data_IF_208810884320
#
_entry.id   IF_208810884320
#
_cell.length_a   1.000
_cell.length_b   1.000
_cell.length_c   1.000
_cell.angle_alpha   90.00
_cell.angle_beta   90.00
_cell.angle_gamma   90.00
#
_symmetry.space_group_name_H-M   'P 1'
#
loop_
_entity.id
_entity.type
_entity.pdbx_description
1 polymer ?
#
# COMPACT_ATOMS: atom_id res chain seq x y z
N UNK A 1 -19.05 -12.08 -0.45
CA UNK A 1 -17.81 -11.47 -0.58
C UNK A 1 -17.73 -11.38 1.22
N UNK A 2 -16.64 -10.95 1.80
CA UNK A 2 -16.58 -10.84 2.75
C UNK A 2 -16.20 -8.92 3.46
N UNK A 3 -17.54 -8.04 4.06
CA UNK A 3 -17.26 -6.63 4.20
C UNK A 3 -16.08 -6.29 4.91
N UNK A 4 -15.65 -7.12 5.67
CA UNK A 4 -14.24 -7.02 6.21
C UNK A 4 -13.29 -6.40 5.55
N UNK A 5 -12.84 -7.54 4.02
CA UNK A 5 -12.33 -7.40 3.19
C UNK A 5 -12.55 -6.38 1.81
N UNK A 6 -13.78 -6.03 1.87
CA UNK A 6 -14.38 -4.71 1.15
C UNK A 6 -14.05 -3.40 1.57
N UNK A 7 -13.94 -3.41 3.02
CA UNK A 7 -13.55 -1.55 3.55
C UNK A 7 -11.97 -2.05 3.28
N UNK A 8 -11.31 -3.26 3.32
CA UNK A 8 -9.87 -3.02 3.30
C UNK A 8 -9.50 -2.62 1.94
N UNK A 9 -10.13 -3.32 1.47
CA UNK A 9 -9.26 -2.67 -0.74
C UNK A 9 -10.23 -1.34 -0.86
N UNK A 10 -11.26 -0.75 -0.59
CA UNK A 10 -11.44 0.62 -0.27
C UNK A 10 -10.93 1.51 0.35
N UNK A 11 -10.36 1.36 1.49
CA UNK A 11 -9.63 2.33 2.53
C UNK A 11 -8.10 2.02 2.37
N UNK A 12 -7.44 1.10 1.76
CA UNK A 12 -6.32 0.98 1.60
C UNK A 12 -5.60 0.67 -0.44
N UNK A 13 -6.61 0.74 -0.82
CA UNK A 13 -6.31 0.72 -2.64
C UNK A 13 -7.27 1.47 -3.06
N UNK A 14 -7.09 3.17 -2.59
CA UNK A 14 -8.41 3.72 -2.98
C UNK A 14 -6.89 4.64 -4.52
N UNK A 15 -5.75 4.60 -5.00
CA UNK A 15 -5.76 4.24 -6.68
C UNK A 15 -6.49 3.43 -7.56
N UNK A 16 -7.06 2.08 -7.21
CA UNK A 16 -7.74 1.35 -7.60
C UNK A 16 -9.44 1.75 -8.39
N UNK A 17 -9.56 2.51 -7.39
CA UNK A 17 -11.17 3.54 -7.55
C UNK A 17 -11.11 4.10 -8.83
N UNK A 18 -12.40 4.48 -9.61
CA UNK A 18 -12.30 5.18 -10.95
C UNK A 18 -12.76 6.83 -10.02
N UNK A 19 -12.51 7.73 -10.72
CA UNK A 19 -13.24 8.84 -10.61
C UNK A 19 -14.33 9.26 -9.46
N UNK A 20 -15.13 8.85 -10.28
CA UNK A 20 -16.31 8.51 -10.15
C UNK A 20 -16.86 7.93 -8.60
N UNK A 21 -15.76 6.78 -8.20
CA UNK A 21 -16.14 5.74 -7.00
C UNK A 21 -15.44 6.74 -6.20
N UNK A 22 -14.28 7.38 -6.38
CA UNK A 22 -13.73 8.48 -5.39
C UNK A 22 -14.62 9.22 -4.87
N UNK A 23 -15.48 10.04 -5.98
CA UNK A 23 -16.37 11.24 -5.43
C UNK A 23 -17.24 10.29 -5.14
N UNK A 24 -18.40 9.09 -5.31
CA UNK A 24 -19.29 8.45 -4.02
C UNK A 24 -18.50 8.55 -3.14
N UNK A 25 -17.62 8.11 -2.87
CA UNK A 25 -17.17 7.50 -1.46
C UNK A 25 -16.87 8.99 -0.86
N UNK A 26 -16.08 9.87 -1.11
CA UNK A 26 -16.54 11.30 -0.54
C UNK A 26 -17.41 12.02 -0.30
N UNK A 27 -18.74 11.85 -1.46
CA UNK A 27 -19.80 12.25 -1.12
C UNK A 27 -20.63 11.51 -0.11
N UNK A 28 -20.49 10.32 0.43
CA UNK A 28 -21.08 9.36 1.08
C UNK A 28 -20.43 10.01 2.56
N UNK A 29 -19.50 9.86 2.74
CA UNK A 29 -18.41 10.11 3.98
C UNK A 29 -18.69 11.58 4.89
N UNK A 30 -19.19 12.62 3.77
CA UNK A 30 -19.71 13.83 3.82
C UNK A 30 -21.06 14.22 4.22
N UNK A 31 -21.93 13.35 3.46
CA UNK A 31 -23.11 12.66 4.00
C UNK A 31 -23.51 12.68 5.45
N UNK A 32 -22.26 11.17 5.90
CA UNK A 32 -22.49 10.66 7.24
C UNK A 32 -22.49 11.85 8.36
N UNK A 33 -21.13 12.46 7.66
CA UNK A 33 -20.84 13.25 9.00
C UNK A 33 -21.41 14.38 9.15
N UNK A 34 -22.12 14.78 7.77
CA UNK A 34 -23.06 15.74 8.89
C UNK A 34 -24.18 16.00 9.13
N UNK A 35 -24.96 14.65 8.65
CA UNK A 35 -26.22 13.78 8.83
C UNK A 35 -25.64 13.19 10.72
N UNK A 36 -24.93 12.78 10.76
CA UNK A 36 -24.75 11.93 12.33
C UNK A 36 -24.24 13.30 13.54
N UNK A 37 -23.31 14.04 12.61
CA UNK A 37 -22.72 14.80 13.64
C UNK A 37 -23.58 16.17 14.37
N UNK A 38 -25.10 16.09 13.40
CA UNK A 38 -25.69 17.67 14.24
C UNK A 38 -27.10 17.20 13.78
N UNK A 39 -28.35 17.12 15.08
CA UNK A 39 -29.68 16.76 14.99
C UNK A 39 -29.96 17.76 13.44
N UNK A 40 -29.51 19.04 13.18
CA UNK A 40 -30.14 19.93 12.23
C UNK A 40 -29.47 20.53 11.34
N UNK A 41 -29.24 19.45 10.05
CA UNK A 41 -27.99 20.72 9.40
C UNK A 41 -27.86 21.32 8.82
N UNK A 42 -26.41 22.08 9.05
CA UNK A 42 -26.17 23.20 8.90
C UNK A 42 -26.00 23.48 7.52
N UNK A 43 -26.95 24.11 6.84
CA UNK A 43 -27.06 24.68 5.53
C UNK A 43 -26.07 25.16 4.57
N UNK A 44 -25.35 26.20 5.65
CA UNK A 44 -23.87 26.37 5.00
C UNK A 44 -23.05 25.65 4.75
N UNK A 45 -22.82 25.02 5.93
CA UNK A 45 -22.03 23.80 5.86
C UNK A 45 -21.77 22.52 4.56
N UNK A 46 -23.47 22.36 4.41
CA UNK A 46 -23.87 21.86 3.22
C UNK A 46 -23.62 22.93 1.80
N UNK A 47 -23.50 23.81 1.63
CA UNK A 47 -23.22 25.06 0.07
C UNK A 47 -21.69 24.80 0.66
N UNK A 48 -20.77 24.96 1.36
CA UNK A 48 -19.74 25.13 1.24
C UNK A 48 -19.34 23.47 0.85
N UNK A 49 -19.76 22.53 0.92
CA UNK A 49 -19.51 20.91 0.78
C UNK A 49 -19.54 20.90 -0.78
N UNK A 50 -20.78 21.43 -0.74
CA UNK A 50 -21.25 21.38 -2.53
C UNK A 50 -19.81 22.59 -3.22
N UNK A 51 -19.31 23.51 -2.47
CA UNK A 51 -18.49 24.21 -3.26
C UNK A 51 -16.93 24.02 -3.54
N UNK A 52 -16.63 23.14 -2.39
CA UNK A 52 -15.47 22.27 -2.14
C UNK A 52 -15.72 20.87 -3.07
N UNK A 53 -16.63 20.53 -4.00
CA UNK A 53 -16.88 19.21 -4.58
C UNK A 53 -16.67 18.33 -3.61
N UNK A 54 -16.94 18.34 -2.07
CA UNK A 54 -17.33 17.16 -1.14
C UNK A 54 -18.83 16.61 -1.29
N UNK A 55 -19.63 17.24 -1.33
CA UNK A 55 -20.68 16.66 -2.16
C UNK A 55 -20.68 16.67 -3.89
N UNK A 56 -21.45 16.08 -4.59
CA UNK A 56 -21.46 15.77 -5.78
C UNK A 56 -22.92 16.09 -6.50
N UNK A 57 -23.16 16.70 -7.33
CA UNK A 57 -24.63 16.32 -7.86
C UNK A 57 -24.49 15.96 -8.92
N UNK A 58 -23.04 14.80 -9.72
CA UNK A 58 -23.61 14.53 -11.02
C UNK A 58 -24.05 13.25 -10.74
N UNK A 59 -25.28 12.73 -11.87
CA UNK A 59 -25.84 11.45 -11.71
C UNK A 59 -24.82 10.67 -11.88
N UNK A 60 -23.84 10.42 -11.94
CA UNK A 60 -22.97 8.90 -12.31
C UNK A 60 -22.65 8.81 -10.92
N UNK A 61 -22.87 9.57 -9.82
CA UNK A 61 -21.71 9.93 -8.74
C UNK A 61 -22.87 8.96 -7.84
N UNK A 62 -24.50 9.89 -8.11
CA UNK A 62 -25.63 9.53 -7.20
C UNK A 62 -26.02 7.99 -7.42
N UNK A 63 -26.13 7.64 -9.09
CA UNK A 63 -26.01 6.25 -9.57
C UNK A 63 -25.52 5.12 -9.22
N UNK A 64 -23.95 5.59 -8.47
CA UNK A 64 -23.33 4.16 -7.73
C UNK A 64 -23.58 4.46 -6.42
N UNK A 65 -24.74 5.02 -6.01
CA UNK A 65 -25.10 5.10 -4.40
C UNK A 65 -26.36 4.88 -4.48
N UNK A 66 -27.50 4.36 -5.18
CA UNK A 66 -28.68 4.45 -5.30
C UNK A 66 -29.25 3.15 -4.21
N UNK A 67 -28.40 2.27 -4.67
CA UNK A 67 -28.47 0.56 -4.03
C UNK A 67 -28.25 0.55 -2.21
N UNK A 68 -27.74 1.72 -1.91
CA UNK A 68 -27.41 1.96 -0.87
C UNK A 68 -25.43 2.14 -0.94
N UNK A 69 -24.97 2.32 0.27
CA UNK A 69 -23.44 2.15 0.51
C UNK A 69 -22.75 1.13 0.76
N UNK A 70 -23.64 -0.02 1.44
CA UNK A 70 -23.19 -1.42 0.99
C UNK A 70 -22.97 -1.76 -0.49
N UNK A 71 -23.94 -1.57 -1.13
CA UNK A 71 -24.06 -2.14 -2.04
C UNK A 71 -23.35 -1.50 -2.95
N UNK A 72 -22.95 -0.03 -3.21
CA UNK A 72 -21.76 0.57 -3.77
C UNK A 72 -20.45 -0.14 -3.59
N UNK A 73 -20.09 -0.50 -2.13
CA UNK A 73 -18.59 -0.89 -1.25
C UNK A 73 -18.60 -2.52 -2.43
N UNK A 74 -19.45 -3.84 -1.92
CA UNK A 74 -19.39 -4.39 -2.99
C UNK A 74 -19.15 -4.84 -4.62
N UNK A 75 -19.81 -3.46 -4.91
CA UNK A 75 -19.62 -3.74 -6.85
C UNK A 75 -18.43 -2.98 -6.89
N UNK A 76 -17.70 -2.16 -6.63
CA UNK A 76 -16.42 -1.68 -6.64
C UNK A 76 -15.54 -3.01 -6.24
N UNK A 77 -15.60 -3.45 -4.88
CA UNK A 77 -14.64 -4.41 -5.05
C UNK A 77 -14.76 -5.83 -6.02
N UNK A 78 -16.00 -6.20 -6.22
CA UNK A 78 -16.00 -7.32 -7.44
C UNK A 78 -15.15 -6.61 -8.54
N UNK A 79 -16.01 -5.32 -9.21
CA UNK A 79 -15.04 -4.63 -10.07
C UNK A 79 -13.74 -4.54 -10.28
N UNK A 80 -13.35 -4.30 -9.40
CA UNK A 80 -11.53 -4.13 -8.98
C UNK A 80 -10.81 -5.81 -8.78
N UNK A 81 -11.62 -6.75 -7.84
CA UNK A 81 -11.12 -8.09 -7.92
C UNK A 81 -11.17 -8.80 -9.50
N UNK A 82 -11.98 -8.18 -10.40
CA UNK A 82 -12.24 -9.03 -11.60
C UNK A 82 -11.19 -8.01 -12.61
N UNK A 83 -11.29 -6.66 -12.93
CA UNK A 83 -9.87 -6.44 -13.70
C UNK A 83 -8.65 -6.32 -13.03
N UNK A 84 -8.37 -6.01 -11.93
CA UNK A 84 -7.12 -5.89 -11.45
C UNK A 84 -7.02 -6.94 -10.17
N UNK A 85 -7.02 -8.18 -9.88
CA UNK A 85 -6.70 -8.51 -8.37
C UNK A 85 -5.38 -8.68 -8.37
N UNK A 86 -4.54 -8.01 -8.86
CA UNK A 86 -3.08 -8.97 -9.28
C UNK A 86 -2.38 -7.56 -8.08
N UNK A 87 -3.30 -6.46 -7.99
CA UNK A 87 -2.50 -5.38 -7.51
C UNK A 87 -2.81 -4.95 -6.38
N UNK A 88 -3.91 -6.01 -5.77
CA UNK A 88 -4.31 -6.33 -4.27
C UNK A 88 -3.49 -6.99 -3.81
N UNK A 89 -2.88 -6.58 -2.40
CA UNK A 89 -2.52 -7.62 -1.49
C UNK A 89 -3.20 -7.70 -0.22
N UNK A 90 -2.91 -8.45 0.46
CA UNK A 90 -3.72 -9.00 2.10
C UNK A 90 -2.71 -9.00 3.01
N UNK A 91 -2.59 -8.40 4.02
CA UNK A 91 -1.75 -8.73 5.41
C UNK A 91 -2.39 -9.44 5.88
N UNK A 92 -2.27 -10.85 5.63
CA UNK A 92 -2.81 -12.28 6.73
C UNK A 92 -1.70 -12.55 7.81
N UNK A 93 -2.53 -12.54 9.01
CA UNK A 93 -1.39 -13.09 10.12
C UNK A 93 -1.44 -14.11 9.53
N UNK A 94 0.23 -15.02 9.95
CA UNK A 94 0.44 -16.17 9.77
C UNK A 94 0.30 -17.33 10.80
N UNK A 95 -0.18 -16.92 12.10
CA UNK A 95 -0.58 -17.60 12.87
C UNK A 95 -1.88 -17.96 13.09
N UNK A 96 -2.87 -17.20 12.30
CA UNK A 96 -4.29 -17.35 12.15
C UNK A 96 -5.19 -17.47 10.75
N UNK A 97 -4.34 -16.87 9.69
CA UNK A 97 -4.71 -16.82 8.69
C UNK A 97 -5.97 -15.30 8.64
N UNK A 98 -6.19 -14.73 9.49
CA UNK A 98 -7.16 -13.42 9.02
C UNK A 98 -6.65 -12.16 8.81
N UNK A 99 -7.57 -11.37 8.14
CA UNK A 99 -6.61 -10.08 7.76
C UNK A 99 -6.30 -9.62 8.64
N UNK A 100 -5.31 -8.49 8.52
CA UNK A 100 -4.86 -8.05 9.40
C UNK A 100 -5.58 -6.33 9.63
N UNK A 101 -5.90 -5.39 10.57
CA UNK A 101 -6.44 -4.23 10.31
C UNK A 101 -5.91 -3.16 9.14
N UNK A 102 -4.71 -3.20 8.86
CA UNK A 102 -4.10 -2.26 7.98
C UNK A 102 -3.12 -3.17 7.34
N UNK A 103 -2.57 -2.46 5.87
CA UNK A 103 -1.88 -3.30 5.10
C UNK A 103 -0.07 -3.75 5.83
N UNK A 104 0.37 -2.50 6.63
CA UNK A 104 1.28 -2.22 7.43
C UNK A 104 1.30 -2.75 8.46
N UNK A 105 0.05 -3.50 9.82
CA UNK A 105 0.01 -4.17 10.40
C UNK A 105 1.31 -5.08 10.84
N UNK A 106 1.53 -5.08 11.81
CA UNK A 106 2.42 -5.65 12.88
C UNK A 106 2.48 -6.84 14.07
N UNK A 107 0.43 -6.84 14.40
CA UNK A 107 0.28 -7.18 14.84
C UNK A 107 -1.36 -7.32 14.16
N UNK A 108 -1.72 -8.60 14.70
CA UNK A 108 -3.20 -9.34 14.17
C UNK A 108 -4.21 -8.89 16.01
N UNK A 109 -5.47 -8.98 15.10
CA UNK A 109 -6.22 -9.04 16.02
C UNK A 109 -6.65 -10.25 17.21
N UNK A 110 -5.87 -11.41 16.91
CA UNK A 110 -5.62 -11.95 17.68
C UNK A 110 -4.38 -12.18 18.28
N UNK A 111 -4.21 -10.72 18.72
CA UNK A 111 -2.97 -10.64 19.32
C UNK A 111 -1.13 -11.24 19.23
N UNK A 112 -1.12 -12.32 18.35
CA UNK A 112 0.00 -12.28 17.83
C UNK A 112 0.35 -11.26 17.05
N UNK A 113 1.70 -11.06 17.37
CA UNK A 113 2.88 -9.55 17.39
C UNK A 113 4.32 -10.52 16.21
N UNK A 114 4.22 -9.95 14.60
CA UNK A 114 5.61 -10.49 14.07
C UNK A 114 6.87 -9.49 14.09
N UNK A 115 6.83 -8.54 15.00
CA UNK A 115 8.29 -7.42 15.34
C UNK A 115 9.20 -8.43 15.25
N UNK A 116 9.19 -9.54 16.11
CA UNK A 116 10.39 -10.19 16.20
C UNK A 116 10.61 -11.01 14.58
N UNK A 117 10.05 -11.09 13.39
CA UNK A 117 10.20 -11.23 12.02
C UNK A 117 10.91 -10.28 11.48
N UNK A 118 11.24 -9.14 11.93
CA UNK A 118 11.61 -7.85 11.05
C UNK A 118 13.32 -7.37 11.68
N UNK A 119 13.84 -8.71 10.93
CA UNK A 119 15.37 -7.77 11.27
C UNK A 119 16.35 -6.35 10.83
N UNK A 120 15.34 -5.66 9.99
CA UNK A 120 15.92 -4.86 9.13
C UNK A 120 14.68 -3.22 9.06
N UNK A 121 15.11 -2.37 8.37
CA UNK A 121 14.25 -1.07 7.91
C UNK A 121 15.42 -0.90 6.89
N UNK A 122 14.73 -1.37 5.49
CA UNK A 122 15.40 -0.50 4.46
C UNK A 122 15.06 0.19 3.75
N UNK A 123 15.58 1.77 3.87
CA UNK A 123 14.92 2.64 2.90
C UNK A 123 15.49 2.69 1.41
N UNK A 124 14.74 2.71 0.52
CA UNK A 124 14.28 2.53 -0.44
C UNK A 124 14.75 3.45 -1.77
N UNK A 125 15.87 3.75 -1.96
CA UNK A 125 15.93 4.87 -3.09
C UNK A 125 16.14 4.78 -4.73
N UNK A 126 16.08 4.21 -4.76
CA UNK A 126 16.50 3.46 -6.38
C UNK A 126 16.81 2.11 -6.85
N UNK A 127 16.14 1.61 -7.84
CA UNK A 127 16.57 0.37 -8.43
C UNK A 127 17.53 -0.03 -9.67
N UNK A 128 18.42 -0.98 -10.24
CA UNK A 128 18.99 -1.11 -11.45
C UNK A 128 19.24 -2.37 -11.37
N UNK A 129 18.69 -2.96 -13.05
CA UNK A 129 19.59 -3.95 -13.40
C UNK A 129 21.20 -3.64 -14.04
N UNK A 130 22.08 -4.62 -13.70
CA UNK A 130 23.31 -4.79 -13.84
C UNK A 130 23.51 -6.14 -14.71
N UNK A 131 23.22 -5.74 -16.06
CA UNK A 131 24.17 -6.91 -17.05
C UNK A 131 25.32 -8.07 -16.32
N UNK A 132 24.31 -9.29 -16.44
CA UNK A 132 25.48 -10.41 -15.71
C UNK A 132 25.77 -10.30 -14.33
N UNK A 133 24.91 -9.51 -13.57
CA UNK A 133 25.03 -9.66 -12.28
C UNK A 133 23.33 -9.48 -11.30
N UNK A 134 22.45 -8.89 -12.23
CA UNK A 134 21.53 -9.26 -11.41
C UNK A 134 20.44 -7.83 -11.39
N UNK A 135 19.54 -8.09 -10.56
CA UNK A 135 18.28 -6.75 -10.20
C UNK A 135 19.01 -6.32 -8.76
N UNK A 136 19.09 -5.24 -8.28
CA UNK A 136 19.67 -4.68 -7.22
C UNK A 136 18.14 -3.59 -6.40
N UNK A 137 17.72 -3.49 -5.58
CA UNK A 137 17.09 -2.29 -4.65
C UNK A 137 18.82 -1.70 -4.24
N UNK A 138 18.27 -0.59 -4.46
CA UNK A 138 19.73 0.56 -3.48
C UNK A 138 18.73 1.30 -2.92
N UNK A 139 19.95 1.46 -1.92
CA UNK A 139 18.97 2.69 -0.79
C UNK A 139 20.15 2.33 0.53
N UNK A 140 19.33 2.74 1.57
CA UNK A 140 20.23 2.87 3.05
C UNK A 140 19.55 2.61 4.25
N UNK A 141 20.82 1.83 5.38
CA UNK A 141 19.77 1.28 6.53
C UNK A 141 19.51 1.99 7.52
N UNK A 142 18.01 2.45 8.10
CA UNK A 142 17.71 3.24 9.05
C UNK A 142 17.96 2.15 10.29
N UNK A 143 17.56 1.01 10.28
CA UNK A 143 17.84 0.61 11.37
C UNK A 143 18.00 -0.95 11.43
N UNK A 144 18.86 -1.94 12.21
CA UNK A 144 18.71 -2.98 12.35
C UNK A 144 19.77 -4.02 11.33
N UNK A 145 20.10 -5.39 10.93
CA UNK A 145 20.86 -5.86 10.28
C UNK A 145 20.34 -6.57 9.01
N UNK A 146 21.14 -6.94 8.14
CA UNK A 146 20.60 -7.52 6.98
C UNK A 146 21.77 -8.62 6.93
N UNK A 147 20.93 -10.01 6.55
CA UNK A 147 21.61 -11.17 5.82
C UNK A 147 21.15 -11.58 4.78
N UNK A 148 22.53 -12.23 3.90
CA UNK A 148 21.95 -13.02 2.58
C UNK A 148 20.95 -13.76 3.10
N UNK A 149 20.11 -14.43 2.38
CA UNK A 149 18.53 -15.17 2.86
C UNK A 149 17.01 -14.31 3.58
N UNK A 150 17.58 -13.40 3.82
CA UNK A 150 16.45 -12.57 4.34
C UNK A 150 15.35 -12.01 3.32
N UNK A 151 14.47 -11.33 4.18
CA UNK A 151 13.16 -11.35 2.23
C UNK A 151 13.29 -9.47 2.89
N UNK A 152 13.10 -9.00 1.68
CA UNK A 152 12.69 -7.59 1.06
C UNK A 152 10.98 -7.51 1.12
N UNK A 153 10.32 -6.78 2.00
CA UNK A 153 8.39 -6.72 1.78
C UNK A 153 8.45 -5.50 1.28
N UNK A 154 8.04 -6.26 -0.05
CA UNK A 154 8.01 -4.67 -1.49
C UNK A 154 6.50 -5.03 -1.12
N UNK A 155 5.13 -5.01 -0.04
CA UNK A 155 4.49 -4.91 -0.11
C UNK A 155 3.75 -3.14 0.14
N UNK A 156 4.48 -2.77 0.88
CA UNK A 156 4.42 -1.48 1.20
C UNK A 156 4.37 -0.23 -0.57
N UNK A 157 5.07 -0.58 -1.23
CA UNK A 157 5.55 -0.11 -2.22
C UNK A 157 4.34 -0.72 -3.54
N UNK A 158 3.25 -1.77 -3.14
CA UNK A 158 2.48 -1.68 -4.10
C UNK A 158 2.67 -3.34 -4.85
N UNK A 159 3.64 -4.02 -4.45
CA UNK A 159 4.02 -5.39 -4.67
C UNK A 159 3.86 -6.53 -3.75
N UNK A 160 2.85 -7.27 -4.29
CA UNK A 160 2.21 -8.53 -3.29
C UNK A 160 3.29 -9.59 -3.42
N UNK A 161 4.85 -9.60 -2.78
CA UNK A 161 5.81 -10.20 -3.17
C UNK A 161 7.32 -9.71 -1.90
N UNK A 162 7.42 -11.07 -1.41
CA UNK A 162 8.96 -10.65 -0.29
C UNK A 162 9.85 -11.36 -0.91
N UNK A 163 10.44 -11.27 -1.89
CA UNK A 163 11.80 -11.28 -2.34
C UNK A 163 13.11 -11.83 -1.77
N UNK A 164 13.49 -12.94 -2.08
CA UNK A 164 14.75 -13.47 -1.11
C UNK A 164 15.99 -12.46 -1.83
N UNK A 165 16.41 -11.84 -0.52
CA UNK A 165 18.07 -11.66 -0.89
C UNK A 165 19.07 -12.40 -0.88
N UNK A 166 19.71 -12.41 -2.69
CA UNK A 166 20.90 -13.46 -2.76
C UNK A 166 21.92 -12.88 -2.42
N UNK A 167 22.08 -11.65 -2.43
CA UNK A 167 23.49 -10.45 -2.28
C UNK A 167 23.45 -9.84 -1.50
N UNK A 168 24.53 -8.73 -1.35
CA UNK A 168 24.43 -7.48 -0.54
C UNK A 168 25.89 -7.51 -0.72
N UNK A 169 25.89 -5.95 -1.83
CA UNK A 169 26.77 -5.34 -2.56
C UNK A 169 26.80 -3.69 -1.64
N UNK A 170 27.76 -3.53 -1.26
CA UNK A 170 27.99 -2.03 -0.58
C UNK A 170 28.82 -1.03 -2.00
N UNK A 171 28.01 0.09 -2.00
CA UNK A 171 28.58 1.35 -3.51
C UNK A 171 28.92 2.39 -2.43
N UNK A 172 30.68 2.85 -2.50
CA UNK A 172 31.30 4.28 -1.79
C UNK A 172 30.39 5.51 -2.33
N UNK A 173 29.28 6.30 -1.78
CA UNK A 173 29.40 7.24 -2.75
C UNK A 173 30.16 8.36 -1.87
N UNK A 174 30.63 9.12 -2.41
CA UNK A 174 31.58 10.45 -1.88
C UNK A 174 30.72 11.17 -2.31
N UNK A 175 30.32 12.15 -1.53
CA UNK A 175 29.33 13.53 -1.85
C UNK A 175 30.06 14.64 -0.82
N UNK A 176 30.55 15.62 -1.00
CA UNK A 176 30.96 16.79 0.09
C UNK A 176 32.17 16.51 1.27
N UNK A 177 33.04 15.48 0.74
CA UNK A 177 33.98 14.85 1.46
C UNK A 177 33.76 13.88 2.72
N UNK A 178 31.92 13.40 2.43
CA UNK A 178 31.29 12.33 3.27
C UNK A 178 31.39 10.98 2.51
N UNK A 179 31.97 9.95 3.22
CA UNK A 179 31.71 9.01 2.57
C UNK A 179 30.33 8.18 2.80
N UNK A 180 29.53 8.09 2.25
CA UNK A 180 28.10 7.71 2.63
C UNK A 180 28.20 5.86 1.54
N UNK A 181 27.84 4.45 2.53
CA UNK A 181 27.96 3.39 1.79
C UNK A 181 25.96 2.88 1.16
N UNK A 182 26.11 3.34 0.21
CA UNK A 182 24.82 2.49 -0.05
C UNK A 182 24.50 1.12 -0.14
N UNK A 183 23.99 0.36 0.02
CA UNK A 183 23.41 -0.99 0.15
C UNK A 183 22.64 -1.37 -1.09
N UNK A 184 23.36 -2.09 -1.73
CA UNK A 184 22.48 -2.60 -2.89
C UNK A 184 22.12 -4.11 -2.56
N UNK A 185 20.92 -4.44 -2.72
CA UNK A 185 19.93 -5.81 -2.48
C UNK A 185 19.48 -6.34 -3.82
N UNK A 186 20.48 -7.42 -3.91
CA UNK A 186 20.46 -8.49 -5.03
C UNK A 186 19.27 -9.35 -4.64
N UNK A 187 17.77 -9.35 -5.96
CA UNK A 187 17.09 -10.98 -5.51
C UNK A 187 16.86 -11.37 -7.37
N UNK A 188 16.96 -12.48 -7.10
CA UNK A 188 15.73 -12.73 -8.35
C UNK A 188 15.00 -12.90 -8.65
N UNK A 189 13.98 -13.29 -7.56
CA UNK A 189 12.75 -13.67 -7.36
C UNK A 189 11.88 -12.72 -8.07
N UNK A 190 12.08 -11.79 -8.75
CA UNK A 190 11.62 -10.41 -9.55
C UNK A 190 11.14 -10.62 -10.54
N UNK A 191 10.12 -10.55 -11.19
CA UNK A 191 9.60 -11.03 -12.64
C UNK A 191 10.38 -9.72 -13.43
N UNK A 192 9.91 -9.32 -15.00
CA UNK A 192 10.08 -7.89 -15.78
C UNK A 192 9.75 -7.11 -15.34
N UNK A 193 8.03 -7.18 -15.11
CA UNK A 193 7.37 -6.30 -15.15
C UNK A 193 7.24 -5.61 -13.49
N UNK A 194 7.43 -6.50 -12.86
CA UNK A 194 7.85 -6.01 -11.02
C UNK A 194 9.26 -4.92 -11.15
N UNK A 195 10.56 -5.57 -12.11
CA UNK A 195 11.41 -4.74 -12.00
C UNK A 195 11.59 -3.49 -12.66
N UNK A 196 10.58 -3.47 -13.62
CA UNK A 196 9.84 -2.55 -14.29
C UNK A 196 9.07 -1.38 -13.42
N UNK A 197 8.34 -1.87 -12.97
CA UNK A 197 7.71 -1.14 -11.93
C UNK A 197 8.03 -0.80 -11.10
N UNK A 198 9.51 -0.84 -9.97
CA UNK A 198 10.21 -0.94 -9.22
C UNK A 198 10.75 0.35 -9.36
N UNK A 199 11.22 0.00 -10.66
CA UNK A 199 12.49 1.08 -11.32
C UNK A 199 11.10 2.58 -11.59
N UNK A 200 10.40 2.32 -11.89
CA UNK A 200 9.33 3.71 -11.99
C UNK A 200 9.07 4.30 -10.50
N UNK A 201 8.70 3.79 -9.93
CA UNK A 201 8.45 4.05 -8.55
C UNK A 201 9.20 5.01 -7.96
N UNK A 202 10.87 4.52 -8.17
CA UNK A 202 11.89 5.28 -7.47
C UNK A 202 11.82 5.44 -5.82
N UNK A 203 12.14 6.27 -5.49
CA UNK A 203 12.58 6.66 -3.94
C UNK A 203 11.47 6.76 -3.43
N UNK A 204 11.55 5.86 -2.22
CA UNK A 204 9.94 5.28 -1.25
C UNK A 204 9.78 6.16 -0.34
N UNK A 205 9.13 6.80 0.52
CA UNK A 205 9.07 7.78 1.74
C UNK A 205 9.11 6.59 3.18
N UNK A 206 8.89 5.37 2.99
CA UNK A 206 8.41 4.70 4.07
C UNK A 206 9.56 3.48 4.02
N UNK A 207 10.04 3.32 4.90
CA UNK A 207 11.34 1.91 4.70
C UNK A 207 10.55 0.46 4.64
N UNK A 208 11.44 -0.23 3.53
CA UNK A 208 10.79 -1.24 3.57
C UNK A 208 10.87 -2.48 4.91
N UNK A 209 10.05 -3.57 5.30
CA UNK A 209 11.02 -4.49 6.53
C UNK A 209 11.85 -5.38 5.47
N UNK A 210 12.89 -5.73 6.53
CA UNK A 210 13.35 -6.91 6.09
C UNK A 210 13.34 -7.77 6.88
N UNK A 211 13.11 -8.87 6.53
CA UNK A 211 12.48 -9.90 7.13
C UNK A 211 13.47 -11.01 7.56
N UNK A 212 13.52 -12.02 8.66
CA UNK A 212 14.14 -13.65 8.60
C UNK A 212 13.42 -14.60 8.24
N UNK A 213 11.78 -14.56 7.77
CA UNK A 213 11.40 -15.56 7.41
C UNK A 213 9.94 -14.96 6.17
N UNK A 214 9.34 -15.47 5.78
CA UNK A 214 8.10 -15.30 5.00
C UNK A 214 6.78 -14.86 5.14
#
# INVERSE_FOLDING_TARGET
MDKEMARYIINYFPNLLTEAEKAARKHHTTLDKHYFSSQVPDSNRIKLAYKKGWLSNDPQVIDLLKDGYDAFELNVIQRILTETPEKIYFNNCVKCGRLARTPYARQCRCGFQWHHIIQAQFRFESAIQITGRGFFLIGTLNKGEVKQGHYIDLIPIGLNCKPRIESIEFALKRHDGNVWDDMALKTNELNDEQQLYIKKTGSFALPLDILNER
#
